data_IF_616678829570
#
_entry.id   IF_616678829570
#
_cell.length_a   1.000
_cell.length_b   1.000
_cell.length_c   1.000
_cell.angle_alpha   90.00
_cell.angle_beta   90.00
_cell.angle_gamma   90.00
#
_symmetry.space_group_name_H-M   'P 1'
#
loop_
_entity.id
_entity.type
_entity.pdbx_description
1 polymer ?
#
# COMPACT_ATOMS: atom_id res chain seq x y z
N UNK A 1 -27.64 11.39 -13.95
CA UNK A 1 -26.08 11.04 -14.80
C UNK A 1 -25.93 10.06 -13.87
N UNK A 2 -25.65 8.58 -14.25
CA UNK A 2 -25.23 7.55 -13.20
C UNK A 2 -23.48 7.86 -13.56
N UNK A 3 -22.93 8.08 -12.68
CA UNK A 3 -21.54 7.82 -12.91
C UNK A 3 -20.91 6.45 -12.85
N UNK A 4 -19.73 5.92 -14.01
CA UNK A 4 -19.80 4.30 -14.19
C UNK A 4 -18.88 4.04 -12.86
N UNK A 5 -19.55 3.12 -12.16
CA UNK A 5 -19.06 1.82 -11.17
C UNK A 5 -18.00 1.77 -11.64
N UNK A 6 -16.68 2.21 -10.76
CA UNK A 6 -14.91 2.16 -10.46
C UNK A 6 -14.48 0.79 -10.60
N UNK A 7 -14.08 -0.14 -11.79
CA UNK A 7 -13.55 -1.13 -11.70
C UNK A 7 -12.99 -1.43 -10.73
N UNK A 8 -12.75 -2.28 -10.29
CA UNK A 8 -11.73 -2.81 -9.11
C UNK A 8 -11.22 -3.31 -9.80
N UNK A 9 -9.86 -3.09 -9.78
CA UNK A 9 -8.55 -3.12 -10.36
C UNK A 9 -8.25 -4.65 -9.72
N UNK A 10 -8.04 -6.08 -9.98
CA UNK A 10 -7.43 -7.17 -9.56
C UNK A 10 -6.23 -6.40 -8.39
N UNK A 11 -5.90 -7.03 -7.15
CA UNK A 11 -4.90 -6.66 -6.25
C UNK A 11 -3.69 -7.15 -6.82
N UNK A 12 -2.92 -6.50 -7.74
CA UNK A 12 -1.22 -6.94 -7.99
C UNK A 12 -0.47 -7.32 -6.79
N UNK A 13 0.05 -8.63 -6.90
CA UNK A 13 0.83 -8.84 -5.73
C UNK A 13 2.18 -8.10 -5.98
N UNK A 14 2.74 -7.99 -4.67
CA UNK A 14 3.81 -7.20 -5.01
C UNK A 14 5.33 -7.71 -5.35
N UNK A 15 6.15 -7.60 -6.02
CA UNK A 15 7.29 -7.95 -6.85
C UNK A 15 8.22 -7.75 -6.00
N UNK A 16 8.27 -6.56 -5.00
CA UNK A 16 9.76 -6.50 -4.54
C UNK A 16 9.03 -5.99 -2.66
N UNK A 17 10.35 -6.35 -1.71
CA UNK A 17 10.43 -5.83 -0.55
C UNK A 17 9.49 -3.98 -0.48
N UNK A 18 10.02 -3.44 -1.48
CA UNK A 18 10.09 -1.95 -1.61
C UNK A 18 8.71 -1.32 -2.20
N UNK A 19 8.22 -2.03 -3.04
CA UNK A 19 6.67 -2.25 -3.63
C UNK A 19 5.74 -2.27 -1.85
N UNK A 20 5.84 -3.85 -1.97
CA UNK A 20 4.96 -4.35 -0.50
C UNK A 20 4.96 -2.59 0.61
N UNK A 21 6.12 -2.61 0.98
CA UNK A 21 6.32 -1.15 2.04
C UNK A 21 5.78 0.10 1.11
N UNK A 22 5.86 0.08 0.20
CA UNK A 22 5.42 1.66 -0.32
C UNK A 22 3.72 1.58 -0.39
N UNK A 23 3.17 0.18 -0.93
CA UNK A 23 2.11 -0.20 -1.10
C UNK A 23 1.24 -0.31 0.50
N UNK A 24 1.55 -0.57 1.54
CA UNK A 24 1.27 -0.68 2.80
C UNK A 24 1.63 0.88 3.35
N UNK A 25 2.37 1.58 3.10
CA UNK A 25 2.73 3.24 3.43
C UNK A 25 1.73 3.71 2.69
N UNK A 26 1.28 3.74 2.13
CA UNK A 26 0.46 4.49 0.65
C UNK A 26 -1.26 4.05 1.08
N UNK A 27 -1.61 2.82 1.31
CA UNK A 27 -2.89 2.00 2.11
C UNK A 27 -3.00 2.61 2.98
N UNK A 28 -2.64 2.55 4.44
CA UNK A 28 -2.23 3.23 5.53
C UNK A 28 -2.39 4.57 6.04
N UNK A 29 -1.97 5.32 4.75
CA UNK A 29 -1.66 7.01 5.04
C UNK A 29 -2.92 7.37 4.04
N UNK A 30 -3.44 6.87 3.05
CA UNK A 30 -4.53 7.51 2.74
C UNK A 30 -5.54 7.30 3.49
N UNK A 31 -6.55 8.42 3.69
CA UNK A 31 -7.61 8.48 4.49
C UNK A 31 -8.56 7.68 3.99
N UNK A 32 -9.51 7.02 5.02
CA UNK A 32 -10.60 5.62 4.38
C UNK A 32 -11.58 6.01 3.53
N UNK A 33 -10.97 6.78 2.37
CA UNK A 33 -12.41 6.79 0.95
C UNK A 33 -12.04 5.17 0.31
N UNK A 34 -11.00 4.42 1.13
CA UNK A 34 -11.15 3.00 0.54
C UNK A 34 -12.33 2.04 0.90
N UNK A 35 -12.02 0.86 0.17
CA UNK A 35 -12.78 -0.08 -0.19
C UNK A 35 -13.02 -0.76 1.30
N UNK A 36 -14.07 -2.03 1.74
CA UNK A 36 -14.04 -2.08 2.82
C UNK A 36 -12.88 -3.52 3.61
N UNK A 37 -12.37 -3.72 2.58
CA UNK A 37 -10.47 -4.71 2.72
C UNK A 37 -9.99 -3.61 3.73
N UNK A 38 -9.57 -2.74 2.61
CA UNK A 38 -8.63 -1.44 3.76
C UNK A 38 -8.89 -1.27 5.32
N UNK A 39 -10.15 -1.28 5.28
CA UNK A 39 -10.93 -0.68 6.91
C UNK A 39 -10.39 -2.11 7.33
N UNK A 40 -10.91 -3.01 7.25
CA UNK A 40 -10.66 -4.33 7.88
C UNK A 40 -9.09 -4.84 8.15
N UNK A 41 -7.91 -4.60 7.68
CA UNK A 41 -6.61 -4.00 7.20
C UNK A 41 -6.19 -3.15 8.86
N UNK A 42 -6.56 -2.37 8.37
CA UNK A 42 -6.69 -1.11 9.30
C UNK A 42 -6.97 -1.53 11.10
N UNK A 43 -8.35 -2.49 10.99
CA UNK A 43 -8.70 -2.46 12.15
C UNK A 43 -7.29 -3.90 13.03
N UNK A 44 -7.52 -4.83 12.05
CA UNK A 44 -6.54 -5.70 12.42
C UNK A 44 -4.94 -5.25 12.97
N UNK A 45 -4.55 -4.09 12.13
CA UNK A 45 -3.05 -3.68 12.73
C UNK A 45 -3.09 -3.32 13.91
N UNK A 46 -4.66 -2.19 14.33
CA UNK A 46 -4.63 -1.59 15.55
C UNK A 46 -3.93 -2.92 16.85
N UNK A 47 -4.86 -3.82 16.62
CA UNK A 47 -4.75 -5.28 17.09
C UNK A 47 -3.60 -5.70 17.65
N UNK A 48 -3.22 -6.08 16.08
CA UNK A 48 -0.95 -6.48 16.09
C UNK A 48 -0.37 -5.67 17.30
N UNK A 49 -0.69 -3.95 17.04
CA UNK A 49 0.04 -2.83 17.74
C UNK A 49 -0.40 -3.04 18.89
N UNK A 50 -1.74 -3.48 19.47
CA UNK A 50 -2.03 -3.81 21.00
C UNK A 50 -1.38 -4.83 21.57
N UNK A 51 -1.45 -6.15 20.84
CA UNK A 51 -0.51 -7.34 21.34
C UNK A 51 0.85 -6.87 21.02
N UNK A 52 1.56 -6.34 20.56
CA UNK A 52 3.16 -6.28 20.44
C UNK A 52 3.71 -5.05 22.22
N UNK A 53 2.50 -4.17 22.17
CA UNK A 53 2.13 -3.41 23.39
C UNK A 53 2.52 -4.67 24.46
N UNK A 54 1.79 -4.77 24.75
CA UNK A 54 1.14 -6.09 25.62
C UNK A 54 2.30 -6.81 26.27
N UNK A 55 2.97 -6.94 24.83
CA UNK A 55 4.26 -7.96 24.98
C UNK A 55 5.97 -7.06 25.40
N UNK A 56 5.29 -5.99 25.64
CA UNK A 56 6.44 -4.84 26.83
C UNK A 56 7.17 -4.55 25.98
N UNK A 57 8.42 -2.76 26.87
CA UNK A 57 8.96 -2.45 26.02
C UNK A 57 10.49 -2.74 24.96
N UNK A 58 10.59 -3.75 25.53
CA UNK A 58 11.62 -4.61 24.62
C UNK A 58 11.34 -5.18 23.62
N UNK A 59 10.14 -6.23 23.42
CA UNK A 59 9.34 -6.42 22.32
C UNK A 59 9.14 -4.56 20.98
N UNK A 60 8.68 -4.12 21.73
CA UNK A 60 8.40 -2.64 20.77
C UNK A 60 10.00 -2.26 19.79
N UNK A 61 10.79 -2.45 20.98
CA UNK A 61 12.17 -1.80 20.00
C UNK A 61 12.83 -2.46 19.02
N UNK A 62 12.53 -4.63 19.53
CA UNK A 62 13.11 -5.23 18.80
C UNK A 62 12.30 -5.06 17.41
N UNK A 63 10.43 -5.24 17.49
CA UNK A 63 9.92 -4.96 16.44
C UNK A 63 10.07 -2.93 15.62
N UNK A 64 10.20 -2.47 15.71
CA UNK A 64 10.84 -0.82 15.53
C UNK A 64 11.93 -1.17 14.84
N UNK A 65 13.19 -1.97 15.27
CA UNK A 65 14.58 -1.95 14.71
C UNK A 65 14.37 -2.96 13.71
N UNK A 66 13.74 -4.27 13.78
CA UNK A 66 13.53 -4.83 12.88
C UNK A 66 12.39 -4.08 11.27
N UNK A 67 11.75 -3.68 11.87
CA UNK A 67 10.96 -2.93 10.47
C UNK A 67 12.33 -2.17 10.09
N UNK A 68 12.68 -0.61 11.21
CA UNK A 68 13.90 -0.09 10.93
C UNK A 68 14.79 -0.48 8.86
N UNK A 69 14.91 -1.91 9.89
CA UNK A 69 15.92 -2.61 9.10
C UNK A 69 15.78 -3.33 7.82
N UNK A 70 14.00 -3.30 7.62
CA UNK A 70 13.35 -3.43 6.60
C UNK A 70 13.31 -2.38 5.48
N UNK A 71 13.05 -1.30 6.22
CA UNK A 71 12.98 -0.52 5.43
C UNK A 71 14.09 0.26 4.70
N UNK A 72 15.15 0.05 5.61
CA UNK A 72 16.95 0.21 5.27
C UNK A 72 17.12 -0.55 3.77
N UNK A 73 16.65 -1.86 4.22
CA UNK A 73 16.93 -2.64 2.68
C UNK A 73 15.82 -2.54 1.67
N UNK A 74 15.30 -1.81 1.97
CA UNK A 74 13.75 -1.37 0.44
C UNK A 74 14.60 -0.27 -0.19
N UNK A 75 15.13 0.58 1.02
CA UNK A 75 15.45 2.03 0.14
C UNK A 75 17.16 1.61 -0.60
N UNK A 76 18.06 0.55 -0.15
CA UNK A 76 19.21 0.17 -0.83
C UNK A 76 18.65 -0.45 -2.11
N UNK A 77 17.47 -1.31 -2.10
CA UNK A 77 16.98 -2.10 -3.46
C UNK A 77 16.86 -0.72 -4.29
N UNK A 78 16.13 -0.16 -4.15
CA UNK A 78 15.33 1.24 -5.16
C UNK A 78 16.93 2.06 -5.66
N UNK A 79 18.01 1.98 -4.38
CA UNK A 79 18.94 2.60 -5.05
C UNK A 79 19.78 2.26 -6.23
N UNK A 80 19.77 0.47 -5.86
CA UNK A 80 20.33 -0.32 -6.86
C UNK A 80 19.95 -0.39 -8.56
N UNK A 81 18.73 -0.39 -7.96
CA UNK A 81 17.75 0.41 -9.16
C UNK A 81 17.43 0.89 -10.16
N UNK A 82 17.79 1.97 -9.19
CA UNK A 82 18.23 3.46 -9.65
C UNK A 82 19.61 3.70 -10.49
N UNK A 83 20.38 3.06 -10.05
CA UNK A 83 21.99 3.14 -10.52
C UNK A 83 21.80 2.19 -11.86
N UNK A 84 20.88 0.51 -11.70
CA UNK A 84 21.10 0.13 -12.83
C UNK A 84 20.30 0.92 -14.35
N UNK A 85 19.37 1.51 -13.83
CA UNK A 85 18.71 2.66 -15.18
C UNK A 85 19.66 3.85 -15.74
N UNK A 86 20.11 4.11 -14.66
CA UNK A 86 20.70 5.22 -15.07
C UNK A 86 22.27 4.74 -16.26
N UNK A 87 22.70 3.39 -15.87
CA UNK A 87 23.85 2.32 -16.75
C UNK A 87 23.29 2.08 -18.19
N UNK A 88 22.27 1.47 -17.71
CA UNK A 88 21.37 0.91 -19.21
C UNK A 88 21.33 2.26 -19.96
N UNK A 89 20.96 2.97 -20.06
CA UNK A 89 20.56 4.53 -20.79
C UNK A 89 21.77 5.00 -21.08
N UNK A 90 22.97 4.87 -20.47
CA UNK A 90 24.43 5.42 -20.80
C UNK A 90 24.85 4.28 -21.92
N UNK A 91 24.61 3.28 -21.97
CA UNK A 91 25.53 2.44 -23.29
C UNK A 91 24.46 2.61 -24.52
N UNK A 92 23.45 3.04 -24.65
CA UNK A 92 22.37 3.53 -25.74
C UNK A 92 22.73 4.39 -26.50
N UNK A 93 23.65 5.16 -26.33
CA UNK A 93 24.17 6.67 -26.66
C UNK A 93 25.59 6.17 -27.00
N UNK A 94 26.56 5.54 -27.16
CA UNK A 94 27.78 5.67 -27.29
C UNK A 94 27.97 4.71 -28.77
N UNK A 95 26.96 4.09 -29.77
CA UNK A 95 27.25 3.39 -30.59
C UNK A 95 27.25 4.00 -32.06
N UNK A 96 26.86 5.36 -31.92
CA UNK A 96 26.73 6.15 -33.44
C UNK A 96 27.93 6.85 -33.76
N UNK A 97 28.62 6.19 -34.19
CA UNK A 97 29.96 7.25 -35.19
C UNK A 97 29.37 7.58 -35.96
N UNK A 98 28.89 9.10 -36.08
CA UNK A 98 28.79 10.23 -37.06
C UNK A 98 29.39 11.18 -36.95
N UNK A 99 29.86 12.45 -38.09
CA UNK A 99 30.37 13.36 -37.69
C UNK A 99 29.47 14.14 -38.33
N UNK A 100 29.38 15.10 -37.50
CA UNK A 100 28.40 16.48 -37.90
C UNK A 100 28.50 17.31 -37.08
N UNK A 101 28.99 18.46 -37.64
CA UNK A 101 29.60 19.63 -37.31
C UNK A 101 28.12 20.49 -37.17
N UNK A 102 29.00 21.38 -35.95
CA UNK A 102 28.03 22.92 -36.21
C UNK A 102 26.86 23.39 -35.37
N UNK A 103 26.90 24.29 -34.44
CA UNK A 103 25.34 25.45 -34.45
C UNK A 103 24.67 25.21 -33.02
N UNK A 104 25.34 25.73 -32.31
CA UNK A 104 24.12 26.51 -31.08
C UNK A 104 22.53 26.17 -30.88
N UNK A 105 22.83 24.76 -29.73
CA UNK A 105 21.41 24.64 -29.35
C UNK A 105 22.29 23.39 -28.29
N UNK A 106 21.65 23.38 -27.07
CA UNK A 106 21.74 22.41 -25.75
C UNK A 106 22.48 21.11 -26.41
N UNK A 107 23.48 20.71 -25.77
CA UNK A 107 24.17 19.19 -26.29
C UNK A 107 22.92 18.10 -26.09
N UNK A 108 23.31 17.58 -26.75
CA UNK A 108 22.44 16.15 -26.83
C UNK A 108 22.68 15.23 -25.49
N UNK A 109 23.84 15.53 -25.12
CA UNK A 109 24.52 14.76 -23.85
C UNK A 109 23.58 15.04 -22.81
N UNK A 110 23.04 16.75 -22.62
CA UNK A 110 22.50 17.44 -21.84
C UNK A 110 21.11 16.96 -21.37
N UNK A 111 20.30 16.65 -23.21
CA UNK A 111 19.06 16.12 -23.13
C UNK A 111 18.94 14.68 -22.55
N UNK A 112 19.59 13.51 -22.54
CA UNK A 112 19.79 12.80 -22.45
C UNK A 112 19.59 12.64 -20.86
N UNK A 113 20.84 12.96 -20.56
CA UNK A 113 21.13 13.41 -18.85
C UNK A 113 19.78 14.03 -17.80
N UNK A 114 18.91 14.99 -18.79
CA UNK A 114 17.55 15.43 -18.06
C UNK A 114 16.74 14.48 -17.90
N UNK A 115 16.31 13.56 -19.42
CA UNK A 115 15.36 12.45 -19.57
C UNK A 115 16.14 11.37 -19.01
N UNK A 116 16.82 10.74 -18.40
CA UNK A 116 17.29 9.95 -17.52
C UNK A 116 17.31 10.47 -15.75
N UNK A 117 17.51 11.47 -15.75
CA UNK A 117 17.16 12.05 -14.17
C UNK A 117 15.49 12.05 -14.33
N UNK A 118 14.87 12.50 -15.08
CA UNK A 118 13.71 12.46 -14.72
C UNK A 118 12.52 10.84 -14.83
N UNK A 119 13.29 10.32 -15.33
CA UNK A 119 12.66 8.73 -15.12
C UNK A 119 13.14 7.93 -13.51
N UNK A 120 14.35 8.58 -13.04
CA UNK A 120 15.08 8.27 -12.01
C UNK A 120 14.14 9.27 -10.40
N UNK A 121 13.40 10.37 -10.77
CA UNK A 121 12.89 10.58 -10.00
C UNK A 121 11.89 9.94 -9.04
N UNK A 122 11.17 9.42 -9.55
CA UNK A 122 9.90 8.55 -8.67
C UNK A 122 10.89 7.97 -7.93
N UNK A 123 12.00 7.08 -8.25
CA UNK A 123 12.67 6.10 -7.33
C UNK A 123 13.19 6.53 -6.43
N UNK A 124 13.95 8.02 -6.56
CA UNK A 124 14.62 9.23 -5.72
C UNK A 124 13.59 9.33 -4.43
N UNK A 125 12.45 9.81 -5.42
CA UNK A 125 11.38 10.19 -4.08
C UNK A 125 11.03 9.28 -2.80
N UNK A 126 10.84 7.68 -3.36
CA UNK A 126 10.38 6.81 -2.71
C UNK A 126 11.67 6.18 -1.85
N UNK A 127 12.87 6.22 -2.65
CA UNK A 127 13.80 5.89 -1.90
C UNK A 127 13.69 7.51 -0.11
N UNK A 128 14.00 9.01 -0.58
CA UNK A 128 13.05 9.68 0.65
C UNK A 128 12.12 9.59 1.40
N UNK A 129 11.19 8.89 0.95
CA UNK A 129 10.06 8.49 1.99
C UNK A 129 10.56 7.10 2.99
N UNK A 130 10.85 6.25 2.13
CA UNK A 130 11.78 5.04 3.04
C UNK A 130 12.66 5.62 4.32
N UNK A 131 13.15 6.64 3.83
CA UNK A 131 14.43 6.82 4.43
C UNK A 131 13.84 7.60 5.82
N UNK A 132 12.97 8.94 5.29
CA UNK A 132 11.90 9.31 6.43
C UNK A 132 11.47 8.77 7.04
N UNK A 133 10.86 7.55 6.97
CA UNK A 133 10.30 6.90 7.82
C UNK A 133 11.04 6.04 8.62
N UNK A 134 12.05 5.57 7.85
CA UNK A 134 13.44 5.26 8.63
C UNK A 134 13.95 5.86 10.28
N UNK A 135 13.82 6.93 9.82
CA UNK A 135 14.53 7.43 10.82
C UNK A 135 13.43 8.01 12.00
N UNK A 136 12.05 8.22 11.27
CA UNK A 136 10.97 8.01 12.32
C UNK A 136 10.82 6.79 13.43
N UNK A 137 11.40 6.15 12.60
CA UNK A 137 11.77 4.50 13.78
C UNK A 137 12.89 4.60 14.65
N UNK A 138 13.69 5.17 14.26
CA UNK A 138 14.77 5.81 15.40
C UNK A 138 13.86 6.77 16.21
N UNK A 139 13.30 7.46 16.40
CA UNK A 139 12.54 8.17 17.33
C UNK A 139 11.96 7.52 18.19
N UNK A 140 10.82 6.50 17.53
CA UNK A 140 9.55 5.97 18.28
C UNK A 140 10.76 4.91 19.36
N UNK A 141 11.84 3.89 18.95
CA UNK A 141 12.25 2.96 19.55
C UNK A 141 13.19 3.93 20.66
N UNK A 142 13.47 5.11 20.19
CA UNK A 142 14.23 6.06 21.53
C UNK A 142 12.95 6.93 22.32
N UNK A 143 11.76 6.99 22.17
CA UNK A 143 10.39 7.61 22.87
C UNK A 143 10.23 6.39 23.54
N UNK A 144 10.34 4.99 22.96
CA UNK A 144 9.95 3.78 23.88
C UNK A 144 10.54 3.50 24.93
N UNK A 145 11.42 3.77 24.55
CA UNK A 145 12.89 3.71 25.71
C UNK A 145 12.78 4.34 26.72
N UNK A 146 11.96 5.26 26.77
CA UNK A 146 12.39 6.70 27.73
C UNK A 146 10.62 6.47 28.53
N UNK A 147 10.10 5.57 27.63
CA UNK A 147 8.86 5.44 28.81
C UNK A 147 9.16 4.44 29.49
N UNK A 148 7.74 4.54 30.33
CA UNK A 148 7.54 3.68 31.78
C UNK A 148 6.30 2.38 31.35
N UNK A 149 6.06 1.43 31.91
CA UNK A 149 5.73 0.87 31.72
C UNK A 149 3.82 0.81 31.81
N UNK A 150 3.82 1.76 32.43
CA UNK A 150 2.40 2.61 32.81
C UNK A 150 1.95 3.20 31.73
N UNK A 151 2.86 4.22 30.95
CA UNK A 151 2.49 4.90 29.48
C UNK A 151 2.46 3.43 28.92
N UNK A 152 3.28 2.82 28.26
CA UNK A 152 3.39 1.47 27.71
C UNK A 152 1.52 0.73 27.58
N UNK A 153 1.10 0.56 28.77
CA UNK A 153 -0.17 -0.09 29.00
C UNK A 153 -1.33 1.44 28.77
N UNK A 154 -0.86 2.14 29.23
CA UNK A 154 -2.09 3.14 28.37
C UNK A 154 -2.52 3.26 27.21
N UNK A 155 -1.22 3.14 26.79
CA UNK A 155 -1.62 3.27 25.01
C UNK A 155 -2.06 2.01 24.39
N UNK A 156 -1.24 0.68 24.96
CA UNK A 156 -1.74 -0.77 24.78
C UNK A 156 -3.58 -0.52 25.23
N UNK A 157 -3.98 -0.52 26.33
CA UNK A 157 -5.52 -0.05 26.89
C UNK A 157 -6.08 0.81 25.60
N UNK A 158 -5.51 2.23 25.12
CA UNK A 158 -6.29 2.79 24.11
C UNK A 158 -6.12 2.44 22.69
N UNK A 159 -5.15 1.80 22.38
CA UNK A 159 -5.15 1.03 20.86
C UNK A 159 -6.47 -0.60 20.97
N UNK A 160 -6.67 -1.22 22.44
CA UNK A 160 -7.29 -1.91 22.11
C UNK A 160 -8.95 -1.45 22.35
N UNK A 161 -9.20 -0.59 22.68
CA UNK A 161 -10.30 0.13 22.66
C UNK A 161 -11.01 0.53 21.45
N UNK A 162 -9.68 1.56 20.82
CA UNK A 162 -10.00 1.75 19.59
C UNK A 162 -10.30 0.27 18.58
N UNK A 163 -9.96 -0.50 18.65
CA UNK A 163 -9.40 -1.58 17.91
C UNK A 163 -11.65 -2.39 18.15
N UNK A 164 -11.84 -2.44 19.19
CA UNK A 164 -12.95 -2.42 20.04
C UNK A 164 -14.31 -2.29 19.15
N UNK A 165 -13.91 -0.68 18.94
CA UNK A 165 -14.96 -0.12 18.69
C UNK A 165 -15.11 -0.26 16.79
N UNK A 166 -14.04 -0.20 16.18
CA UNK A 166 -13.92 -0.33 15.05
C UNK A 166 -14.39 -1.78 14.58
N UNK A 167 -13.95 -3.08 15.28
CA UNK A 167 -14.62 -4.13 15.16
C UNK A 167 -15.97 -4.58 15.14
N UNK A 168 -16.71 -3.72 16.15
CA UNK A 168 -18.04 -3.57 16.28
C UNK A 168 -18.76 -3.29 15.49
N UNK A 169 -18.57 -2.44 15.00
CA UNK A 169 -19.32 -0.99 13.56
C UNK A 169 -18.71 -1.96 12.40
N UNK A 170 -17.55 -2.84 12.43
CA UNK A 170 -17.46 -3.63 11.02
C UNK A 170 -18.54 -4.98 11.47
N UNK A 171 -19.04 -5.37 12.18
CA UNK A 171 -19.74 -6.52 11.95
C UNK A 171 -21.47 -6.31 12.29
N UNK A 172 -21.67 -4.94 12.76
CA UNK A 172 -23.00 -4.72 13.29
C UNK A 172 -23.44 -4.69 10.98
N UNK A 173 -21.99 -4.15 10.67
CA UNK A 173 -21.73 -3.69 8.92
C UNK A 173 -22.57 -4.84 8.40
N UNK A 174 -21.95 -6.13 8.54
CA UNK A 174 -22.33 -7.22 7.85
C UNK A 174 -23.88 -7.96 8.29
N UNK A 175 -23.91 -7.98 9.80
CA UNK A 175 -25.30 -8.21 9.77
C UNK A 175 -26.74 -6.96 8.97
N UNK A 176 -26.26 -6.08 8.69
CA UNK A 176 -27.21 -5.49 7.79
C UNK A 176 -27.07 -5.44 6.72
N UNK A 177 -25.74 -6.07 6.37
CA UNK A 177 -25.46 -6.62 4.50
C UNK A 177 -26.32 -8.12 4.55
N UNK A 178 -26.21 -9.24 5.54
CA UNK A 178 -26.83 -10.47 5.40
C UNK A 178 -28.27 -10.12 5.63
N UNK A 179 -28.97 -9.08 6.30
CA UNK A 179 -30.43 -9.10 6.42
C UNK A 179 -30.97 -8.59 5.05
N UNK A 180 -30.18 -7.42 4.57
CA UNK A 180 -30.63 -7.20 3.22
C UNK A 180 -30.55 -7.96 2.05
N UNK A 181 -29.34 -9.43 1.99
CA UNK A 181 -29.47 -10.06 1.08
C UNK A 181 -30.36 -11.13 1.15
N UNK A 182 -30.89 -11.48 2.35
CA UNK A 182 -31.91 -12.35 2.87
C UNK A 182 -33.00 -12.06 2.33
N UNK A 183 -33.86 -10.58 2.39
CA UNK A 183 -34.46 -9.99 2.19
C UNK A 183 -34.83 -10.04 0.02
N UNK A 184 -33.66 -9.52 -0.51
CA UNK A 184 -33.52 -9.56 -1.77
C UNK A 184 -33.69 -11.00 -2.18
N UNK A 185 -32.62 -11.89 -1.67
CA UNK A 185 -33.32 -13.09 -1.71
C UNK A 185 -34.95 -14.18 -1.81
N UNK A 186 -35.55 -12.95 -1.39
CA UNK A 186 -36.73 -13.55 -1.04
C UNK A 186 -37.78 -12.69 -2.10
N UNK A 187 -37.27 -11.99 -2.73
CA UNK A 187 -38.11 -10.97 -3.94
C UNK A 187 -37.31 -11.30 -5.47
N UNK A 188 -36.69 -12.00 -5.43
CA UNK A 188 -36.50 -12.72 -6.96
C UNK A 188 -38.04 -12.74 -7.33
N UNK A 189 -38.94 -12.41 -8.70
CA UNK A 189 -39.91 -12.38 -9.19
C UNK A 189 -39.53 -13.98 -9.61
N UNK A 190 -41.01 -15.02 -8.94
CA UNK A 190 -40.99 -16.64 -9.62
C UNK A 190 -41.39 -16.44 -10.93
N UNK A 191 -41.19 -15.12 -12.15
CA UNK A 191 -41.50 -15.22 -12.92
C UNK A 191 -40.17 -15.57 -14.11
N UNK A 192 -38.88 -15.05 -13.66
CA UNK A 192 -37.69 -16.19 -14.13
C UNK A 192 -37.45 -17.96 -13.85
N UNK A 193 -38.45 -18.11 -13.54
CA UNK A 193 -39.08 -19.62 -13.52
C UNK A 193 -39.77 -20.24 -14.46
N UNK A 194 -40.30 -19.16 -15.00
CA UNK A 194 -41.33 -19.35 -16.04
C UNK A 194 -40.70 -19.47 -17.67
N UNK A 195 -40.08 -18.37 -17.68
CA UNK A 195 -39.02 -18.16 -18.87
C UNK A 195 -38.06 -19.21 -19.01
N UNK A 196 -37.64 -19.58 -18.30
CA UNK A 196 -36.51 -21.03 -18.43
C UNK A 196 -37.33 -22.35 -18.72
N UNK A 197 -38.40 -22.42 -18.66
CA UNK A 197 -39.45 -23.04 -19.03
C UNK A 197 -39.98 -23.35 -20.66
N UNK A 198 -40.10 -22.27 -21.07
CA UNK A 198 -40.44 -21.89 -22.43
C UNK A 198 -39.71 -21.91 -22.91
N UNK A 199 -38.19 -21.70 -23.18
CA UNK A 199 -37.30 -22.12 -24.18
C UNK A 199 -36.94 -23.25 -24.39
N UNK A 200 -37.32 -24.55 -23.65
CA UNK A 200 -37.32 -26.12 -23.53
C UNK A 200 -38.36 -26.51 -24.49
N UNK A 201 -39.46 -25.90 -24.75
CA UNK A 201 -40.05 -26.48 -25.60
C UNK A 201 -40.84 -25.76 -26.67
N UNK A 202 -39.27 -24.79 -27.40
CA UNK A 202 -39.30 -24.79 -28.59
C UNK A 202 -38.04 -24.99 -29.56
N UNK A 203 -37.43 -26.25 -28.87
CA UNK A 203 -36.60 -27.08 -29.58
C UNK A 203 -37.31 -28.26 -29.84
N UNK A 204 -38.56 -28.74 -29.71
CA UNK A 204 -38.62 -29.84 -30.22
C UNK A 204 -39.63 -30.05 -31.99
#
# INVERSE_FOLDING_TARGET
ASLPAPVAASPVLPTSAAEACMGFLTRSCEPPLGDHTCLRATVASLHDAAQLLSAGRSAVIVALTHLRALLDAAAAQLQARSMQAVEVMGQGTAASGGRHAACGASSPWVRGRAAASAKAQPLREQRRVLQAASKKLVFLASWANEQDEAALQAVQLGAEHEWRQHQAAIDASKEQGRAAGLLAGRQRPADESKRARTLVEEVE
#
